data_IF_191256031585
#
_entry.id   IF_191256031585
#
_cell.length_a   1.000
_cell.length_b   1.000
_cell.length_c   1.000
_cell.angle_alpha   90.00
_cell.angle_beta   90.00
_cell.angle_gamma   90.00
#
_symmetry.space_group_name_H-M   'P 1'
#
loop_
_entity.id
_entity.type
_entity.pdbx_description
1 polymer ?
#
# COMPACT_ATOMS: atom_id res chain seq x y z
N UNK A 1 6.05 3.01 -16.08
CA UNK A 1 4.94 1.61 -15.63
C UNK A 1 4.48 1.32 -14.84
N UNK A 2 4.98 0.79 -13.82
CA UNK A 2 3.86 1.05 -12.29
C UNK A 2 3.96 2.28 -11.81
N UNK A 3 5.03 3.16 -11.51
CA UNK A 3 4.81 4.50 -11.30
C UNK A 3 3.85 5.25 -11.66
N UNK A 4 3.35 4.66 -13.20
CA UNK A 4 2.00 5.95 -13.93
C UNK A 4 1.06 4.84 -13.67
N UNK A 5 1.01 3.37 -13.35
CA UNK A 5 -0.26 2.87 -13.17
C UNK A 5 -1.05 3.37 -11.63
N UNK A 6 -0.61 3.50 -10.88
CA UNK A 6 -0.92 3.48 -9.16
C UNK A 6 -1.47 4.92 -9.25
N UNK A 7 -0.96 6.30 -9.97
CA UNK A 7 -1.90 7.71 -9.97
C UNK A 7 -3.41 7.07 -10.66
N UNK A 8 -2.87 6.41 -11.52
CA UNK A 8 -4.66 6.26 -12.13
C UNK A 8 -5.48 5.16 -11.55
N UNK A 9 -5.08 4.03 -11.03
CA UNK A 9 -5.59 3.45 -10.10
C UNK A 9 -6.74 4.41 -8.80
N UNK A 10 -5.70 5.36 -8.69
CA UNK A 10 -5.94 6.05 -7.39
C UNK A 10 -7.31 7.03 -8.21
N UNK A 11 -7.11 7.88 -9.34
CA UNK A 11 -7.70 8.58 -10.01
C UNK A 11 -9.48 8.05 -10.50
N UNK A 12 -9.06 6.98 -10.43
CA UNK A 12 -10.12 5.80 -10.67
C UNK A 12 -11.12 5.56 -9.58
N UNK A 13 -10.25 5.54 -8.09
CA UNK A 13 -10.80 4.86 -7.09
C UNK A 13 -11.16 3.51 -7.06
N UNK A 14 -10.16 2.77 -8.01
CA UNK A 14 -10.28 1.43 -7.95
C UNK A 14 -9.04 1.09 -6.60
N UNK A 15 -9.15 -0.37 -6.47
CA UNK A 15 -7.96 -0.34 -5.45
C UNK A 15 -6.92 -1.87 -5.96
N UNK A 16 -5.81 -1.78 -5.34
CA UNK A 16 -4.58 -2.68 -5.69
C UNK A 16 -3.92 -2.79 -4.41
N UNK A 17 -3.69 -3.97 -4.57
CA UNK A 17 -2.40 -4.85 -3.52
C UNK A 17 -1.45 -5.01 -4.17
N UNK A 18 -0.40 -3.91 -3.08
CA UNK A 18 1.06 -4.09 -3.58
C UNK A 18 2.07 -5.11 -2.70
N UNK A 19 2.89 -6.06 -3.37
CA UNK A 19 3.80 -6.86 -2.56
C UNK A 19 4.59 -6.22 -2.72
N UNK A 20 5.30 -5.05 -2.05
CA UNK A 20 6.90 -4.49 -2.03
C UNK A 20 7.35 -5.21 -0.84
N UNK A 21 8.29 -5.99 -1.37
CA UNK A 21 9.34 -6.85 -0.81
C UNK A 21 11.10 -5.67 -0.65
N UNK A 22 10.73 -4.68 -1.04
CA UNK A 22 12.32 -3.35 -0.90
C UNK A 22 11.43 -2.57 -0.60
N UNK A 23 10.72 -1.79 -0.14
CA UNK A 23 10.43 -0.68 0.55
C UNK A 23 9.84 0.41 -0.56
N UNK A 24 10.21 0.57 -1.86
CA UNK A 24 10.86 1.49 -2.23
C UNK A 24 8.65 1.75 -3.44
N UNK A 25 8.08 0.94 -2.94
CA UNK A 25 6.84 1.53 -3.13
C UNK A 25 6.11 2.32 -2.23
N UNK A 26 6.22 1.47 -1.00
CA UNK A 26 5.64 2.11 0.38
C UNK A 26 6.38 3.85 0.29
N UNK A 27 7.77 4.09 0.15
CA UNK A 27 8.30 4.98 0.68
C UNK A 27 8.25 5.99 -0.06
N UNK A 28 7.44 6.16 -1.69
CA UNK A 28 7.25 6.88 -2.58
C UNK A 28 5.99 7.35 -2.84
N UNK A 29 4.93 5.78 -2.36
CA UNK A 29 3.53 6.04 -2.54
C UNK A 29 2.54 5.92 -1.72
N UNK A 30 3.12 5.47 -0.28
CA UNK A 30 2.02 5.23 0.80
C UNK A 30 1.62 6.55 1.54
N UNK A 31 0.19 6.39 1.66
CA UNK A 31 -0.45 7.57 2.26
C UNK A 31 -1.19 6.99 3.48
N UNK A 32 -0.93 7.46 4.31
CA UNK A 32 -1.41 7.17 5.45
C UNK A 32 -2.94 7.54 6.21
N UNK A 33 -2.98 8.18 5.10
CA UNK A 33 -4.33 8.95 5.45
C UNK A 33 -5.51 8.04 4.33
N UNK A 34 -5.28 7.36 3.33
CA UNK A 34 -6.07 5.97 2.59
C UNK A 34 -5.48 4.65 2.49
N UNK A 35 -4.14 4.63 2.73
CA UNK A 35 -3.72 3.23 2.57
C UNK A 35 -3.68 2.46 3.85
N UNK A 36 -3.71 0.77 3.37
CA UNK A 36 -3.27 -0.09 4.80
C UNK A 36 -1.94 -0.77 4.16
N UNK A 37 -1.07 -0.49 5.43
CA UNK A 37 0.22 -1.11 5.42
C UNK A 37 0.09 -2.29 5.93
N UNK A 38 0.42 -3.35 5.57
CA UNK A 38 0.39 -4.85 6.36
C UNK A 38 2.21 -4.92 6.36
N UNK A 39 2.63 -4.62 7.80
CA UNK A 39 4.07 -5.07 8.01
C UNK A 39 4.37 -5.32 9.77
N UNK A 40 4.87 -6.61 10.35
CA UNK A 40 4.56 -6.39 12.00
C UNK A 40 5.69 -6.06 12.59
N UNK A 41 6.74 -5.04 11.70
CA UNK A 41 7.82 -4.74 11.95
C UNK A 41 7.61 -3.23 11.99
N UNK A 42 6.27 -2.67 11.39
CA UNK A 42 5.81 -1.29 11.29
C UNK A 42 5.28 -0.65 12.18
N UNK A 43 5.20 0.27 13.11
CA UNK A 43 4.83 1.20 13.96
C UNK A 43 3.40 1.53 13.59
N UNK A 44 2.99 1.87 12.86
CA UNK A 44 1.82 2.24 11.90
C UNK A 44 1.14 1.43 11.06
N UNK A 45 1.15 0.36 11.27
CA UNK A 45 0.99 -1.06 10.55
C UNK A 45 -0.48 -1.32 10.79
N UNK A 46 -1.17 -1.64 10.41
CA UNK A 46 -2.45 -2.41 10.83
C UNK A 46 -1.68 -3.78 11.00
N UNK A 47 -3.24 -4.24 12.48
CA UNK A 47 -2.28 -5.26 12.54
C UNK A 47 -2.62 -6.54 11.61
N UNK A 48 -2.07 -7.44 11.43
CA UNK A 48 -2.60 -8.38 10.61
C UNK A 48 -3.68 -9.68 11.66
N UNK A 49 -5.13 -8.91 11.07
CA UNK A 49 -5.83 -9.48 11.79
C UNK A 49 -6.14 -10.86 10.39
N UNK A 50 -6.07 -12.13 10.81
CA UNK A 50 -6.77 -13.03 9.77
C UNK A 50 -8.04 -13.02 9.68
N UNK A 51 -8.11 -12.81 8.64
CA UNK A 51 -9.18 -13.19 7.54
C UNK A 51 -9.88 -14.54 8.73
N UNK A 52 -10.97 -14.76 9.51
CA UNK A 52 -11.68 -15.56 9.72
C UNK A 52 -12.78 -15.94 8.50
#
# INVERSE_FOLDING_TARGET
MLNELLPQIRLHKDRAIIVDTTGAFTDRFFDPKCDKLLNPFEKNSEPMVALE
#
